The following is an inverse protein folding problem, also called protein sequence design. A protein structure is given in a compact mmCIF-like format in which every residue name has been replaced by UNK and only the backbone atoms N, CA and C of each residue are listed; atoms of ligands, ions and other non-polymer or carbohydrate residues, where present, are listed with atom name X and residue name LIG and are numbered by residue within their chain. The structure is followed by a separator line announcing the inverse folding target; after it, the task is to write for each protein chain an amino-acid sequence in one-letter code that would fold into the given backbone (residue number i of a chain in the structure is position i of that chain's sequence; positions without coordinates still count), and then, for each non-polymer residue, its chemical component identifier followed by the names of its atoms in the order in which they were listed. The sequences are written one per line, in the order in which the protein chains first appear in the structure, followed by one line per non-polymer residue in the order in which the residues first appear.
data_IF_507355224653
#
_entry.id   IF_507355224653
#
_cell.length_a   1.000
_cell.length_b   1.000
_cell.length_c   1.000
_cell.angle_alpha   90.00
_cell.angle_beta   90.00
_cell.angle_gamma   90.00
#
_symmetry.space_group_name_H-M   'P 1'
#
loop_
_entity.id
_entity.type
_entity.pdbx_description
1 polymer ?
#
# COMPACT_ATOMS: atom_id res chain seq x y z
N UNK A 1 11.20 3.76 -8.03
CA UNK A 1 10.11 3.76 -7.44
C UNK A 1 8.83 3.44 -8.20
N UNK A 2 8.71 3.34 -8.97
CA UNK A 2 7.31 2.51 -9.37
C UNK A 2 6.45 3.23 -9.58
N UNK A 3 6.06 4.61 -9.34
CA UNK A 3 4.84 5.63 -8.99
C UNK A 3 4.48 6.17 -10.65
N UNK A 4 4.37 5.28 -11.42
CA UNK A 4 3.37 5.50 -13.11
C UNK A 4 2.27 4.98 -12.80
N UNK A 5 1.47 5.93 -13.62
CA UNK A 5 0.22 5.84 -14.54
C UNK A 5 0.07 4.17 -15.04
N UNK A 6 -0.85 3.49 -14.95
CA UNK A 6 -1.07 2.74 -16.17
C UNK A 6 -1.33 2.53 -17.33
N UNK A 7 -1.09 1.83 -17.89
CA UNK A 7 -1.67 2.03 -19.74
C UNK A 7 -2.71 1.11 -19.51
N UNK A 8 -3.20 0.94 -20.08
CA UNK A 8 -4.90 0.12 -19.78
C UNK A 8 -5.19 -0.11 -21.30
N UNK A 9 -5.56 -1.28 -21.80
CA UNK A 9 -6.43 -1.85 -23.18
C UNK A 9 -5.41 -1.50 -23.90
N UNK A 10 -4.31 -1.65 -24.13
CA UNK A 10 -3.13 -1.45 -24.96
C UNK A 10 -2.74 -2.66 -25.44
N UNK A 11 -2.62 -2.22 -27.06
CA UNK A 11 -1.97 -4.26 -27.65
C UNK A 11 -0.77 -4.14 -27.05
N UNK A 12 -0.19 -5.61 -26.56
CA UNK A 12 1.00 -6.51 -26.23
C UNK A 12 2.42 -5.46 -27.27
N UNK A 13 2.05 -5.41 -28.48
CA UNK A 13 2.98 -4.64 -29.30
C UNK A 13 2.92 -2.99 -28.88
N UNK A 14 2.45 -2.23 -28.54
CA UNK A 14 3.05 -1.14 -27.82
C UNK A 14 3.71 -0.62 -27.31
N UNK A 15 5.04 0.51 -27.82
CA UNK A 15 6.35 0.50 -26.86
C UNK A 15 5.82 1.52 -25.67
N UNK A 16 6.79 0.44 -24.91
CA UNK A 16 6.74 1.60 -23.44
C UNK A 16 7.16 2.91 -23.81
N UNK A 17 6.20 3.93 -23.09
CA UNK A 17 6.54 5.25 -22.80
C UNK A 17 7.80 5.64 -22.42
N UNK A 18 8.54 4.81 -21.78
CA UNK A 18 10.12 5.03 -21.04
C UNK A 18 10.95 3.78 -22.42
N UNK A 19 12.45 4.28 -22.08
CA UNK A 19 13.20 3.68 -22.70
C UNK A 19 13.41 2.29 -21.65
N UNK A 20 13.36 2.38 -20.50
CA UNK A 20 13.40 1.02 -19.60
C UNK A 20 12.62 -0.15 -20.02
N UNK A 21 11.38 0.04 -20.57
CA UNK A 21 10.00 -1.09 -20.44
C UNK A 21 9.75 -0.58 -19.91
N UNK A 22 8.79 -2.14 -19.02
CA UNK A 22 7.42 -1.81 -18.39
C UNK A 22 7.91 -3.10 -16.98
N UNK A 23 7.41 -2.13 -15.95
CA UNK A 23 7.57 -2.65 -14.82
C UNK A 23 6.54 -4.03 -14.45
N UNK A 24 7.47 -4.84 -13.42
CA UNK A 24 6.40 -5.91 -12.58
C UNK A 24 5.09 -5.09 -11.78
N UNK A 25 4.01 -5.56 -11.82
CA UNK A 25 3.71 -6.62 -12.93
C UNK A 25 3.09 -6.25 -13.66
N UNK A 26 2.49 -6.78 -14.51
CA UNK A 26 2.07 -6.56 -16.02
C UNK A 26 0.98 -7.76 -16.46
N UNK A 27 -0.17 -6.90 -16.32
CA UNK A 27 -1.09 -8.00 -16.78
C UNK A 27 -1.89 -8.01 -17.99
N UNK A 28 -2.38 -8.96 -18.54
CA UNK A 28 -2.68 -8.85 -20.20
C UNK A 28 -3.77 -10.13 -19.92
N UNK A 29 -4.68 -9.84 -21.07
CA UNK A 29 -6.10 -10.29 -21.16
C UNK A 29 -5.88 -11.14 -22.73
N UNK A 30 -5.45 -12.56 -23.33
CA UNK A 30 -4.80 -13.05 -24.11
C UNK A 30 -5.74 -14.63 -24.67
N UNK A 31 -6.38 -14.32 -25.84
CA UNK A 31 -7.18 -15.74 -25.92
C UNK A 31 -8.37 -16.38 -24.98
N UNK A 32 -8.79 -15.32 -24.34
CA UNK A 32 -10.13 -15.46 -22.95
C UNK A 32 -9.26 -16.03 -21.79
N UNK A 33 -7.85 -15.77 -21.72
CA UNK A 33 -7.10 -15.98 -20.46
C UNK A 33 -6.98 -14.92 -20.02
N UNK A 34 -6.86 -14.41 -18.36
CA UNK A 34 -5.84 -13.32 -17.99
C UNK A 34 -5.01 -14.10 -17.71
N UNK A 35 -3.64 -13.65 -17.71
CA UNK A 35 -1.83 -13.42 -17.48
C UNK A 35 -1.58 -12.35 -16.17
N UNK A 36 -0.84 -12.46 -15.09
CA UNK A 36 -0.74 -11.21 -14.83
C UNK A 36 1.14 -12.02 -14.64
N UNK A 37 2.15 -11.68 -15.55
CA UNK A 37 3.30 -12.01 -14.91
C UNK A 37 4.11 -11.16 -14.04
N UNK A 38 4.86 -11.48 -13.14
CA UNK A 38 5.56 -10.65 -12.19
C UNK A 38 6.75 -11.83 -11.56
N UNK A 39 7.70 -11.17 -10.54
CA UNK A 39 8.42 -12.38 -10.10
C UNK A 39 8.41 -12.24 -8.50
N UNK A 40 9.43 -13.65 -8.04
CA UNK A 40 9.21 -13.33 -6.78
C UNK A 40 10.71 -14.12 -6.12
N UNK A 41 10.80 -14.12 -4.95
CA UNK A 41 11.64 -14.73 -4.48
C UNK A 41 12.85 -13.69 -4.67
N UNK A 42 13.02 -12.64 -4.87
CA UNK A 42 14.73 -11.91 -5.00
C UNK A 42 15.27 -11.47 -4.00
N UNK A 43 16.40 -11.70 -3.82
CA UNK A 43 16.52 -11.60 -2.73
C UNK A 43 18.23 -11.08 -2.67
N UNK A 44 18.80 -10.60 -1.82
CA UNK A 44 20.68 -10.17 -1.71
C UNK A 44 21.41 -10.59 -2.63
N UNK A 45 20.95 -11.91 -3.23
CA UNK A 45 21.50 -12.85 -3.93
C UNK A 45 21.45 -12.20 -5.38
N UNK A 46 20.61 -11.63 -6.39
CA UNK A 46 20.04 -11.50 -7.47
C UNK A 46 19.33 -10.32 -7.16
N UNK A 47 19.26 -9.03 -8.63
CA UNK A 47 18.52 -7.96 -9.00
C UNK A 47 17.47 -8.18 -9.45
N UNK A 48 16.38 -6.95 -9.12
CA UNK A 48 15.26 -7.01 -9.77
C UNK A 48 15.16 -6.96 -11.25
N UNK A 49 13.58 -7.89 -11.76
CA UNK A 49 13.79 -7.41 -12.96
C UNK A 49 12.79 -6.65 -13.87
N UNK A 50 12.55 -6.33 -14.95
CA UNK A 50 11.18 -5.82 -15.61
C UNK A 50 11.21 -6.66 -17.26
N UNK A 51 10.28 -5.90 -17.75
CA UNK A 51 9.84 -6.39 -19.01
C UNK A 51 10.60 -5.77 -19.77
N UNK A 52 11.34 -5.55 -21.07
CA UNK A 52 11.24 -5.06 -22.37
C UNK A 52 10.37 -4.38 -22.91
N UNK A 53 10.34 -3.35 -23.52
CA UNK A 53 9.65 -3.13 -24.87
C UNK A 53 9.26 -4.39 -25.40
N UNK A 54 7.98 -4.94 -26.43
CA UNK A 54 7.91 -5.72 -27.01
C UNK A 54 8.59 -5.80 -28.46
N UNK A 55 8.99 -6.46 -29.26
CA UNK A 55 9.69 -6.81 -30.33
C UNK A 55 8.54 -6.67 -31.52
N UNK A 56 8.80 -6.85 -32.62
CA UNK A 56 8.16 -6.75 -33.84
C UNK A 56 6.97 -7.61 -33.96
N UNK A 57 7.34 -9.14 -33.71
CA UNK A 57 6.76 -9.92 -33.14
C UNK A 57 6.14 -9.95 -31.66
N UNK A 58 6.02 -8.92 -31.28
CA UNK A 58 5.45 -8.92 -29.67
C UNK A 58 6.14 -9.90 -28.70
N UNK A 59 7.42 -9.89 -28.79
CA UNK A 59 8.10 -10.77 -27.46
C UNK A 59 7.95 -9.63 -26.64
N UNK A 60 7.99 -10.44 -25.15
CA UNK A 60 8.15 -9.05 -24.11
C UNK A 60 9.68 -9.88 -23.41
N UNK A 61 10.82 -9.55 -23.07
CA UNK A 61 11.75 -10.52 -22.72
C UNK A 61 12.03 -9.39 -21.22
N UNK A 62 12.68 -10.73 -20.41
CA UNK A 62 13.26 -9.93 -19.23
C UNK A 62 14.31 -9.85 -19.23
N UNK A 63 14.41 -8.35 -18.43
CA UNK A 63 15.45 -7.21 -18.25
C UNK A 63 15.66 -6.68 -16.94
N UNK A 64 17.49 -6.96 -17.02
CA UNK A 64 18.08 -6.52 -15.58
C UNK A 64 17.87 -4.61 -15.73
N UNK A 65 17.89 -4.50 -14.66
CA UNK A 65 17.72 -2.82 -13.62
C UNK A 65 18.84 -1.97 -15.34
N UNK A 66 18.10 -0.74 -15.33
CA UNK A 66 18.39 0.35 -16.16
C UNK A 66 20.24 0.95 -15.66
N UNK A 67 21.00 0.54 -17.04
CA UNK A 67 22.50 1.28 -15.81
C UNK A 67 22.69 2.62 -15.49
N UNK A 68 21.82 3.74 -15.48
CA UNK A 68 21.67 4.65 -14.72
C UNK A 68 21.14 4.67 -13.47
N UNK A 69 20.35 3.82 -13.14
CA UNK A 69 20.00 3.16 -11.38
C UNK A 69 21.08 3.47 -10.49
N UNK A 70 20.71 3.43 -9.28
CA UNK A 70 21.98 3.83 -8.11
C UNK A 70 23.16 4.77 -8.51
N UNK A 71 22.30 5.98 -9.39
CA UNK A 71 23.48 7.08 -9.38
C UNK A 71 24.11 6.29 -10.37
N UNK A 72 24.24 5.15 -11.71
CA UNK A 72 25.06 4.83 -12.03
C UNK A 72 26.16 3.55 -11.50
N UNK A 73 26.05 3.53 -10.01
CA UNK A 73 26.84 3.08 -9.59
C UNK A 73 26.71 1.13 -9.51
N UNK A 74 27.50 0.56 -9.28
CA UNK A 74 26.93 -1.09 -8.93
C UNK A 74 26.90 -1.51 -10.31
N UNK A 75 27.17 -2.73 -10.59
CA UNK A 75 26.92 -3.40 -11.84
C UNK A 75 25.02 -3.86 -12.18
N UNK A 76 25.02 -3.71 -13.69
CA UNK A 76 23.73 -4.31 -13.54
C UNK A 76 23.34 -5.84 -13.64
N UNK A 77 24.76 -6.13 -14.11
CA UNK A 77 24.45 -8.03 -13.74
C UNK A 77 24.52 -8.42 -12.61
N UNK A 78 23.63 -9.13 -11.74
CA UNK A 78 23.95 -9.96 -10.81
C UNK A 78 25.14 -10.75 -10.74
N UNK A 79 26.28 -10.13 -9.73
CA UNK A 79 27.34 -11.16 -9.08
C UNK A 79 26.38 -12.29 -8.22
N UNK A 80 27.37 -14.02 -8.84
CA UNK A 80 26.23 -15.15 -8.36
C UNK A 80 27.59 -15.85 -7.84
N UNK A 81 27.14 -16.52 -7.04
CA UNK A 81 28.02 -17.86 -6.67
C UNK A 81 27.42 -19.22 -6.75
N UNK A 82 28.37 -20.52 -6.80
CA UNK A 82 27.80 -21.81 -7.45
C UNK A 82 27.63 -22.29 -6.04
N UNK A 83 26.20 -22.93 -5.82
CA UNK A 83 25.14 -23.68 -6.65
C UNK A 83 24.38 -22.26 -7.16
N UNK A 84 23.84 -22.25 -7.89
CA UNK A 84 22.63 -20.29 -7.97
C UNK A 84 21.80 -20.87 -8.90
N UNK A 85 20.16 -20.53 -8.36
CA UNK A 85 19.25 -20.75 -8.36
C UNK A 85 18.65 -18.99 -9.07
N UNK A 86 18.01 -18.66 -10.13
CA UNK A 86 17.69 -16.70 -10.13
C UNK A 86 16.20 -17.58 -9.38
N UNK A 87 15.59 -15.99 -9.04
CA UNK A 87 14.52 -15.55 -8.45
C UNK A 87 12.98 -16.56 -9.31
N UNK A 88 12.38 -16.86 -8.81
CA UNK A 88 10.76 -17.35 -9.71
C UNK A 88 10.72 -16.30 -10.83
N UNK A 89 10.03 -16.93 -11.45
CA UNK A 89 9.28 -15.94 -12.66
C UNK A 89 8.06 -17.06 -12.41
N UNK A 90 6.69 -15.84 -12.09
CA UNK A 90 5.81 -16.11 -11.84
C UNK A 90 4.57 -15.56 -12.76
N UNK A 91 3.90 -16.60 -13.86
CA UNK A 91 2.88 -16.27 -14.64
C UNK A 91 1.70 -16.82 -13.83
N UNK A 92 1.12 -15.87 -13.46
CA UNK A 92 -0.73 -16.33 -13.07
C UNK A 92 -1.32 -16.33 -14.27
N UNK A 93 -2.33 -17.27 -14.12
CA UNK A 93 -3.01 -17.62 -15.21
C UNK A 93 -4.76 -18.03 -14.86
N UNK A 94 -5.96 -17.44 -14.95
CA UNK A 94 -6.91 -18.00 -14.97
C UNK A 94 -8.16 -17.37 -16.19
N UNK A 95 -9.37 -18.18 -16.67
CA UNK A 95 -10.06 -17.51 -17.07
C UNK A 95 -11.40 -16.56 -17.05
N UNK A 96 -10.40 -16.19 -15.42
CA UNK A 96 -11.13 -14.75 -14.59
C UNK A 96 -10.28 -13.73 -14.03
N UNK A 97 -10.82 -12.59 -13.92
CA UNK A 97 -9.93 -11.99 -13.07
C UNK A 97 -10.32 -12.35 -11.10
N UNK A 98 -10.35 -13.33 -10.71
CA UNK A 98 -11.15 -14.12 -9.56
C UNK A 98 -9.95 -14.87 -9.65
N UNK A 99 -9.21 -15.59 -10.66
CA UNK A 99 -8.42 -16.10 -10.16
C UNK A 99 -6.85 -15.60 -10.49
N UNK A 100 -7.29 -14.18 -10.80
CA UNK A 100 -5.83 -13.45 -10.80
C UNK A 100 -5.67 -12.92 -9.19
N UNK A 101 -6.37 -12.36 -9.32
CA UNK A 101 -6.93 -11.02 -7.64
C UNK A 101 -6.48 -12.24 -6.40
N UNK A 102 -7.24 -13.24 -6.28
CA UNK A 102 -7.36 -14.27 -5.15
C UNK A 102 -6.23 -15.23 -5.31
N UNK A 103 -5.02 -15.29 -6.14
CA UNK A 103 -4.02 -16.03 -6.35
C UNK A 103 -2.69 -15.89 -4.92
N UNK A 104 -2.04 -16.61 -4.72
CA UNK A 104 -1.14 -16.81 -3.61
C UNK A 104 0.61 -16.93 -3.95
N UNK A 105 0.42 -16.96 -5.63
CA UNK A 105 1.22 -18.09 -6.48
C UNK A 105 2.64 -17.01 -5.97
N UNK A 106 2.53 -15.38 -5.64
CA UNK A 106 3.86 -14.80 -5.14
C UNK A 106 4.20 -15.39 -3.68
N UNK A 107 3.76 -15.42 -3.16
CA UNK A 107 4.05 -16.21 -1.29
C UNK A 107 4.27 -17.39 -1.36
N UNK A 108 3.63 -18.37 -2.40
CA UNK A 108 3.79 -19.36 -2.46
C UNK A 108 4.97 -20.11 -2.40
N UNK A 109 5.72 -19.48 -3.36
CA UNK A 109 6.94 -19.72 -4.07
C UNK A 109 7.99 -18.81 -3.36
N UNK A 110 7.83 -17.95 -2.81
CA UNK A 110 8.88 -17.38 -1.60
C UNK A 110 9.60 -17.91 -0.58
N UNK A 111 10.77 -18.06 -0.24
CA UNK A 111 11.13 -18.35 0.82
C UNK A 111 10.12 -18.44 2.10
N UNK A 112 10.63 -19.41 2.90
CA UNK A 112 9.63 -18.98 4.28
C UNK A 112 10.23 -18.08 4.75
N UNK A 113 9.47 -18.16 6.24
CA UNK A 113 9.86 -17.00 7.11
C UNK A 113 11.27 -17.46 7.89
N UNK A 114 11.84 -15.96 7.91
CA UNK A 114 13.61 -15.81 8.32
C UNK A 114 13.14 -15.25 9.84
N UNK A 115 12.20 -15.16 10.27
CA UNK A 115 11.85 -14.58 11.63
C UNK A 115 10.94 -15.83 12.43
N UNK A 116 11.88 -16.04 13.78
CA UNK A 116 11.43 -17.13 14.09
C UNK A 116 10.51 -16.52 15.54
N UNK A 117 10.66 -15.81 16.23
CA UNK A 117 9.47 -15.25 17.24
C UNK A 117 8.94 -13.86 16.25
N UNK A 118 7.49 -13.94 16.26
CA UNK A 118 6.71 -12.87 15.34
C UNK A 118 5.84 -11.93 16.59
N UNK A 119 5.99 -12.05 18.02
CA UNK A 119 5.33 -11.27 19.19
C UNK A 119 5.31 -10.17 19.07
N UNK A 120 6.12 -9.72 18.62
CA UNK A 120 6.58 -7.72 18.51
C UNK A 120 5.84 -7.60 16.86
N UNK A 121 4.95 -7.89 15.81
CA UNK A 121 4.86 -7.63 15.09
C UNK A 121 2.98 -7.63 15.05
N UNK A 122 2.81 -6.50 15.09
CA UNK A 122 1.23 -5.93 15.19
C UNK A 122 0.80 -4.96 13.79
N UNK A 123 0.14 -5.75 12.98
CA UNK A 123 -0.27 -5.09 11.99
C UNK A 123 -1.27 -4.09 12.61
N UNK A 124 -1.95 -3.55 11.39
CA UNK A 124 -2.85 -2.62 11.61
C UNK A 124 -3.04 -0.86 11.01
N UNK A 125 -4.33 0.20 11.35
CA UNK A 125 -4.06 1.30 10.64
C UNK A 125 -3.03 2.63 11.37
N UNK A 126 -2.75 3.77 10.56
CA UNK A 126 -1.96 4.35 11.10
C UNK A 126 -2.41 5.75 10.35
N UNK A 127 -2.22 6.71 11.64
CA UNK A 127 -2.42 7.99 11.29
C UNK A 127 -1.37 9.04 10.43
N UNK A 128 -1.48 9.62 9.82
CA UNK A 128 -0.41 10.06 9.06
C UNK A 128 -0.70 11.81 8.14
N UNK A 129 0.55 12.45 9.21
CA UNK A 129 0.30 13.81 8.80
C UNK A 129 0.98 14.57 8.08
N UNK A 130 1.77 13.89 7.33
CA UNK A 130 2.58 14.52 6.30
C UNK A 130 1.78 14.53 4.94
N UNK A 131 1.00 13.39 4.92
CA UNK A 131 0.46 13.70 3.56
C UNK A 131 -0.65 14.54 3.09
N UNK A 132 -1.04 15.54 4.11
CA UNK A 132 -1.97 16.48 4.41
C UNK A 132 -1.35 17.91 4.80
N UNK A 133 -0.35 17.90 5.81
CA UNK A 133 0.02 18.86 6.17
C UNK A 133 1.67 19.18 5.71
N UNK A 134 2.17 18.42 5.25
CA UNK A 134 3.58 18.19 4.70
C UNK A 134 4.59 18.38 6.35
N UNK A 135 5.05 19.59 5.80
CA UNK A 135 6.51 19.74 7.40
C UNK A 135 5.31 20.64 8.53
N UNK A 136 4.39 21.38 8.46
CA UNK A 136 3.53 21.52 9.22
C UNK A 136 3.00 20.87 10.52
N UNK A 137 3.22 19.53 9.78
CA UNK A 137 2.55 18.54 11.09
C UNK A 137 3.68 17.85 11.96
N UNK A 138 4.94 18.17 11.32
CA UNK A 138 6.38 17.93 11.78
C UNK A 138 7.10 19.22 12.76
N UNK A 139 6.39 19.07 14.17
CA UNK A 139 6.13 19.58 15.07
C UNK A 139 5.85 18.76 16.56
N UNK A 140 6.14 18.86 17.34
CA UNK A 140 6.02 18.77 18.94
C UNK A 140 4.41 18.21 19.38
N UNK A 141 3.66 19.51 19.17
CA UNK A 141 1.98 19.68 19.28
C UNK A 141 1.39 18.87 18.52
N UNK A 142 2.01 19.43 16.86
CA UNK A 142 0.81 18.73 16.24
C UNK A 142 1.22 17.17 15.92
N UNK A 143 2.10 16.57 16.17
CA UNK A 143 2.03 14.94 16.13
C UNK A 143 1.44 14.58 17.17
N UNK A 144 1.53 15.14 18.51
CA UNK A 144 0.71 15.07 19.90
C UNK A 144 -0.74 15.33 19.84
N UNK A 145 -1.13 16.04 18.30
CA UNK A 145 -3.10 15.76 17.54
C UNK A 145 -3.02 14.60 16.97
N UNK A 146 -2.08 14.07 16.36
CA UNK A 146 -2.32 13.09 15.52
C UNK A 146 -2.36 11.84 16.27
N UNK A 147 -1.30 11.63 17.39
CA UNK A 147 -1.58 10.60 18.36
C UNK A 147 -2.99 10.56 18.92
N UNK A 148 -3.74 11.61 19.87
CA UNK A 148 -4.74 11.68 20.53
C UNK A 148 -5.66 11.63 19.27
N UNK A 149 -5.85 12.11 17.96
CA UNK A 149 -7.06 11.42 17.06
C UNK A 149 -6.55 9.81 16.96
N UNK A 150 -5.56 9.35 16.35
CA UNK A 150 -5.50 7.60 16.34
C UNK A 150 -6.06 7.08 17.68
N UNK A 151 -5.80 7.67 18.46
CA UNK A 151 -6.57 6.90 19.84
C UNK A 151 -8.02 7.12 20.02
N UNK A 152 -8.49 7.79 19.78
CA UNK A 152 -9.79 8.29 19.81
C UNK A 152 -10.69 7.54 18.57
N UNK A 153 -9.92 7.32 17.41
CA UNK A 153 -10.32 6.49 16.38
C UNK A 153 -9.79 5.16 16.28
N UNK A 154 -9.24 4.32 17.36
CA UNK A 154 -8.90 3.08 17.66
C UNK A 154 -7.47 2.38 16.77
N UNK A 155 -7.06 3.44 15.77
CA UNK A 155 -5.56 3.01 14.84
C UNK A 155 -4.72 2.83 16.35
N UNK A 156 -3.93 1.70 15.63
CA UNK A 156 -3.13 1.01 16.06
C UNK A 156 -1.58 1.98 16.18
N UNK A 157 -1.56 2.66 15.16
CA UNK A 157 -0.31 3.66 14.75
C UNK A 157 -0.55 4.85 13.92
N UNK A 158 0.74 5.58 14.40
CA UNK A 158 0.99 7.16 13.83
C UNK A 158 2.48 7.25 13.58
N UNK A 159 2.35 7.26 12.14
CA UNK A 159 3.84 7.83 11.35
C UNK A 159 3.75 8.98 11.43
N UNK A 160 5.55 9.52 12.19
CA UNK A 160 5.97 10.94 11.96
C UNK A 160 7.23 10.64 10.78
N UNK A 161 6.59 11.50 9.81
CA UNK A 161 7.09 11.92 8.49
C UNK A 161 8.85 12.54 8.50
N UNK A 162 9.28 12.76 7.38
CA UNK A 162 10.77 13.55 7.40
C UNK A 162 11.20 14.54 8.07
N UNK A 163 12.37 15.21 8.24
CA UNK A 163 12.56 15.91 9.30
C UNK A 163 12.60 15.91 10.48
N UNK A 164 11.63 14.61 11.05
CA UNK A 164 11.64 14.93 12.72
C UNK A 164 12.53 15.20 13.35
N UNK A 165 13.59 14.61 12.84
CA UNK A 165 14.99 14.79 13.69
C UNK A 165 15.64 16.02 14.36
N UNK A 166 15.49 16.98 13.30
CA UNK A 166 15.82 18.10 13.11
C UNK A 166 14.41 19.00 13.84
N UNK A 167 13.64 18.92 13.40
CA UNK A 167 12.17 19.71 14.17
C UNK A 167 11.62 19.56 15.62
N UNK A 168 11.74 18.33 16.00
CA UNK A 168 11.05 17.74 16.73
C UNK A 168 12.63 17.20 17.84
N UNK A 169 13.53 16.08 17.17
CA UNK A 169 14.57 16.28 18.00
C UNK A 169 14.80 14.74 18.86
N UNK A 170 15.37 13.62 19.01
CA UNK A 170 15.17 12.85 19.81
C UNK A 170 14.58 12.91 21.13
N UNK A 171 14.99 13.66 21.98
CA UNK A 171 14.42 13.64 23.02
C UNK A 171 13.18 14.51 23.71
N UNK A 172 12.41 14.63 22.64
CA UNK A 172 11.29 15.68 22.68
C UNK A 172 10.30 14.47 21.88
N UNK A 173 10.72 13.17 20.82
CA UNK A 173 10.43 12.20 20.07
C UNK A 173 10.17 11.15 21.00
N UNK A 174 11.04 10.97 21.81
CA UNK A 174 10.83 9.99 22.92
C UNK A 174 10.00 10.20 24.15
N UNK A 175 9.55 11.55 24.33
CA UNK A 175 8.33 11.93 25.00
C UNK A 175 6.65 11.95 24.35
N UNK A 176 6.67 11.95 22.66
CA UNK A 176 6.18 11.82 21.82
C UNK A 176 5.74 9.95 21.72
N UNK A 177 6.93 9.25 22.17
CA UNK A 177 6.68 7.80 22.09
C UNK A 177 5.85 7.47 23.67
N UNK A 178 6.32 8.01 24.34
CA UNK A 178 5.62 7.90 25.51
C UNK A 178 4.15 8.16 25.69
N UNK A 179 3.97 9.58 25.30
CA UNK A 179 2.64 9.61 25.33
C UNK A 179 1.61 8.52 24.72
N UNK A 180 2.35 8.04 23.13
CA UNK A 180 1.64 7.67 22.49
C UNK A 180 1.36 6.04 22.51
N UNK A 181 2.46 5.47 23.51
CA UNK A 181 2.48 4.10 24.48
C UNK A 181 1.37 4.19 25.45
N UNK A 182 1.08 5.40 25.87
CA UNK A 182 0.07 5.78 27.07
C UNK A 182 -1.14 5.48 26.47
N UNK A 183 -1.58 5.52 25.15
CA UNK A 183 -2.63 5.83 25.21
C UNK A 183 -2.82 4.55 23.58
N UNK A 184 -2.03 3.62 23.90
CA UNK A 184 -2.00 1.85 22.89
C UNK A 184 -1.49 2.35 21.21
N UNK A 185 -0.98 3.60 21.22
CA UNK A 185 -0.70 3.62 19.92
C UNK A 185 0.77 3.84 19.64
N UNK A 186 1.19 2.84 18.54
CA UNK A 186 2.19 2.22 18.02
C UNK A 186 3.04 4.04 16.86
N UNK A 187 4.47 4.55 17.27
CA UNK A 187 4.96 5.67 16.65
C UNK A 187 5.66 5.04 16.28
N UNK A 188 5.67 5.66 14.42
CA UNK A 188 6.65 5.08 12.81
C UNK A 188 6.99 6.08 12.61
N UNK A 189 8.90 6.05 12.53
CA UNK A 189 9.46 7.12 12.13
C UNK A 189 9.76 6.93 10.72
N UNK A 190 10.01 7.90 9.95
CA UNK A 190 10.36 8.55 8.75
C UNK A 190 11.85 7.93 8.74
N UNK A 191 12.77 7.39 7.76
CA UNK A 191 14.36 7.70 7.16
C UNK A 191 14.47 7.47 5.76
N UNK A 192 15.78 8.38 6.20
CA UNK A 192 15.86 8.33 4.54
C UNK A 192 17.10 6.97 4.40
N UNK A 193 16.92 6.13 3.13
CA UNK A 193 17.84 5.04 2.96
C UNK A 193 19.09 5.21 2.76
N UNK A 194 19.23 6.36 2.33
CA UNK A 194 20.69 7.41 1.79
C UNK A 194 21.54 6.20 2.30
N UNK A 195 22.59 6.10 0.91
CA UNK A 195 24.54 6.67 0.81
C UNK A 195 24.63 7.41 -0.30
N UNK A 196 25.43 7.12 -1.12
CA UNK A 196 25.67 8.02 -2.04
C UNK A 196 25.00 7.36 -3.69
N UNK A 197 23.38 6.93 -3.21
CA UNK A 197 23.08 6.71 -4.48
C UNK A 197 21.98 7.77 -4.59
N UNK A 198 21.47 8.40 -4.08
CA UNK A 198 20.27 9.66 -4.03
C UNK A 198 20.67 10.71 -3.28
N UNK A 199 20.20 12.28 -4.02
CA UNK A 199 20.62 13.21 -3.73
C UNK A 199 19.16 14.06 -2.63
N UNK A 200 18.36 13.39 -2.27
CA UNK A 200 17.07 13.60 -1.71
C UNK A 200 17.78 14.24 -0.01
N UNK A 201 17.11 15.37 0.24
CA UNK A 201 17.69 16.09 1.12
C UNK A 201 17.20 15.91 2.32
N UNK A 202 15.95 15.22 2.79
CA UNK A 202 14.88 14.86 3.57
C UNK A 202 15.99 13.95 4.66
N UNK A 203 15.85 14.51 5.87
CA UNK A 203 16.64 13.78 7.14
C UNK A 203 15.49 12.79 8.34
N UNK A 204 15.79 12.27 9.20
CA UNK A 204 17.31 11.71 8.98
C UNK A 204 18.12 11.35 7.67
N UNK A 205 19.19 11.69 7.50
CA UNK A 205 20.20 11.14 6.75
C UNK A 205 21.35 10.00 7.39
N UNK A 206 21.95 8.66 6.39
CA UNK A 206 22.87 8.24 6.64
C UNK A 206 23.08 7.40 8.07
N UNK A 207 21.85 7.27 8.42
CA UNK A 207 21.27 5.76 9.42
C UNK A 207 20.76 4.61 8.43
N UNK A 208 20.40 4.11 7.56
CA UNK A 208 19.82 3.08 6.92
C UNK A 208 20.78 2.61 5.93
N UNK A 209 21.57 3.13 5.19
CA UNK A 209 22.70 2.79 4.49
C UNK A 209 24.03 1.21 4.85
N UNK A 210 24.65 1.79 5.90
CA UNK A 210 25.45 1.50 6.52
C UNK A 210 25.16 0.35 8.07
N UNK A 211 25.88 -1.00 8.17
CA UNK A 211 25.30 -1.69 9.35
C UNK A 211 25.50 -0.84 10.33
N UNK A 212 26.55 -0.46 10.41
CA UNK A 212 27.18 0.51 11.98
C UNK A 212 25.88 1.36 12.40
N UNK A 213 26.11 2.00 11.27
CA UNK A 213 25.16 3.46 11.73
C UNK A 213 23.21 2.67 11.70
N UNK A 214 22.94 1.93 10.89
CA UNK A 214 21.57 1.17 11.10
C UNK A 214 21.48 0.51 12.43
N UNK A 215 22.57 -0.65 12.65
CA UNK A 215 22.21 -0.66 13.73
C UNK A 215 21.99 0.17 15.33
N UNK A 216 22.98 0.82 15.19
CA UNK A 216 23.15 1.79 16.39
C UNK A 216 21.99 2.54 16.88
N UNK A 217 20.86 2.95 15.26
CA UNK A 217 19.75 3.54 15.09
C UNK A 217 18.99 2.95 15.24
N UNK A 218 18.80 1.74 14.91
CA UNK A 218 17.53 0.71 15.12
C UNK A 218 17.69 0.36 17.02
N UNK A 219 19.06 0.00 17.10
CA UNK A 219 18.69 -0.29 19.09
C UNK A 219 18.09 0.86 19.76
N UNK A 220 18.63 2.28 19.55
CA UNK A 220 17.83 3.74 20.05
C UNK A 220 16.29 3.71 19.81
N UNK A 221 16.17 3.16 18.67
CA UNK A 221 14.31 3.22 18.59
C UNK A 221 13.86 2.40 19.30
N UNK A 222 14.70 0.81 19.56
CA UNK A 222 14.08 0.19 20.67
C UNK A 222 14.05 0.46 21.75
N UNK A 223 15.05 1.08 22.16
CA UNK A 223 15.06 1.82 23.67
C UNK A 223 14.13 2.90 23.80
N UNK A 224 13.76 3.44 22.90
CA UNK A 224 12.54 4.86 23.07
C UNK A 224 10.97 3.92 22.80
N UNK A 225 11.38 2.67 22.14
CA UNK A 225 9.86 1.66 22.16
C UNK A 225 8.58 2.37 20.52
N UNK A 226 9.76 2.92 19.29
CA UNK A 226 8.98 3.46 18.25
C UNK A 226 8.66 1.75 17.96
N UNK A 227 7.90 1.51 17.10
CA UNK A 227 7.12 0.53 16.60
C UNK A 227 7.97 -0.09 15.13
N UNK A 228 7.86 0.97 14.27
CA UNK A 228 8.18 0.68 13.10
C UNK A 228 9.09 1.91 12.54
N UNK A 229 9.34 1.61 11.31
CA UNK A 229 10.41 2.63 10.42
C UNK A 229 10.02 2.50 9.25
N UNK A 230 9.32 3.93 8.57
CA UNK A 230 9.78 3.90 7.01
C UNK A 230 10.51 4.42 6.46
N UNK A 231 10.85 3.44 5.25
CA UNK A 231 12.58 4.23 5.05
C UNK A 231 12.05 4.12 3.55
N UNK A 232 13.14 5.16 2.97
CA UNK A 232 12.15 5.93 1.71
C UNK A 232 13.24 6.15 0.50
N UNK A 233 13.54 6.58 -0.67
CA UNK A 233 14.25 6.96 -1.75
C UNK A 233 15.25 5.86 -1.81
N UNK A 234 14.98 4.51 -2.69
CA UNK A 234 15.98 3.81 -2.96
C UNK A 234 16.79 3.61 -4.10
N UNK A 235 17.87 3.35 -4.34
CA UNK A 235 18.40 3.32 -5.60
C UNK A 235 18.17 2.36 -6.74
N UNK A 236 17.03 1.96 -6.93
CA UNK A 236 16.89 1.28 -7.60
C UNK A 236 16.61 -0.01 -7.59
N UNK A 237 16.57 -1.26 -8.84
CA UNK A 237 16.68 -2.60 -8.80
C UNK A 237 17.72 -3.09 -8.67
N UNK A 238 19.09 -2.11 -8.71
CA UNK A 238 20.07 -3.58 -8.66
C UNK A 238 20.21 -4.35 -7.66
N UNK A 239 21.34 -5.33 -7.72
CA UNK A 239 21.77 -6.31 -6.73
C UNK A 239 21.96 -5.83 -5.32
N UNK A 240 22.97 -4.72 -5.70
CA UNK A 240 23.26 -3.56 -3.93
C UNK A 240 22.21 -3.05 -3.19
N UNK A 241 21.17 -2.45 -4.23
CA UNK A 241 20.05 -2.14 -3.41
C UNK A 241 18.84 -3.39 -3.12
N UNK A 242 18.90 -4.29 -3.33
CA UNK A 242 18.43 -5.62 -3.25
C UNK A 242 19.24 -6.17 -1.57
N UNK A 243 20.33 -5.82 -2.03
CA UNK A 243 20.74 -6.44 -0.65
C UNK A 243 20.36 -5.42 0.93
N UNK A 244 20.68 -4.22 0.37
CA UNK A 244 20.33 -2.60 1.22
C UNK A 244 18.93 -3.53 1.64
N UNK A 245 17.73 -3.40 0.92
CA UNK A 245 16.32 -3.98 1.30
C UNK A 245 16.64 -5.34 2.18
N UNK A 246 17.15 -6.50 2.11
CA UNK A 246 17.19 -7.32 2.99
C UNK A 246 18.01 -7.57 4.25
N UNK A 247 19.23 -6.69 4.25
CA UNK A 247 19.89 -5.85 5.49
C UNK A 247 19.05 -5.23 6.43
N UNK A 248 18.35 -4.11 5.63
CA UNK A 248 17.80 -3.26 7.00
C UNK A 248 16.32 -4.09 7.09
N UNK A 249 15.96 -5.07 6.14
CA UNK A 249 14.56 -5.99 7.21
C UNK A 249 15.57 -7.00 8.53
N UNK A 250 16.41 -7.59 7.85
CA UNK A 250 16.93 -8.61 9.06
C UNK A 250 17.20 -7.27 10.32
N UNK A 251 18.04 -6.15 10.17
CA UNK A 251 18.56 -5.51 11.27
C UNK A 251 17.19 -4.98 11.89
N UNK A 252 16.52 -4.34 11.44
CA UNK A 252 15.16 -4.74 12.02
C UNK A 252 14.26 -5.08 12.74
N UNK A 253 14.43 -6.52 12.61
CA UNK A 253 13.64 -7.64 12.77
C UNK A 253 14.97 -8.21 14.14
N UNK A 254 15.40 -8.38 14.47
CA UNK A 254 16.57 -8.33 15.65
C UNK A 254 16.70 -7.08 16.46
N UNK A 255 15.91 -5.39 16.33
CA UNK A 255 15.46 -4.90 16.44
C UNK A 255 14.06 -5.06 17.35
N UNK A 256 13.29 -5.61 16.80
CA UNK A 256 11.89 -5.93 16.76
C UNK A 256 11.11 -5.00 16.50
N UNK A 257 11.56 -4.24 15.57
CA UNK A 257 11.22 -2.87 14.43
C UNK A 257 10.45 -3.50 13.10
N UNK A 258 8.99 -2.79 12.79
CA UNK A 258 8.24 -3.01 11.93
C UNK A 258 9.04 -2.14 10.59
N UNK A 259 9.03 -2.62 9.28
CA UNK A 259 9.44 -1.96 8.37
C UNK A 259 7.97 -1.50 7.07
N UNK A 260 8.18 -0.28 6.62
CA UNK A 260 7.71 -0.02 5.49
C UNK A 260 8.66 0.53 4.37
N UNK A 261 8.62 0.20 3.28
CA UNK A 261 9.79 0.95 2.18
C UNK A 261 8.93 1.90 1.05
N UNK A 262 9.40 2.95 0.78
CA UNK A 262 8.46 4.03 0.11
C UNK A 262 9.94 4.27 -0.90
N UNK A 263 9.42 4.99 -2.15
CA UNK A 263 10.32 5.27 -3.05
C UNK A 263 11.25 4.30 -3.57
N UNK A 264 10.47 3.09 -3.41
CA UNK A 264 10.69 1.50 -3.48
C UNK A 264 10.97 1.08 -4.96
N UNK A 265 11.00 -0.36 -4.84
CA UNK A 265 10.43 -1.69 -5.39
C UNK A 265 9.37 -2.11 -5.28
N UNK A 266 8.60 -2.98 -5.82
CA UNK A 266 7.51 -3.81 -5.88
C UNK A 266 7.71 -4.91 -4.66
N UNK A 267 6.87 -5.20 -3.56
CA UNK A 267 6.81 -6.58 -2.88
C UNK A 267 6.95 -7.68 -3.88
N UNK A 268 8.00 -8.64 -3.62
CA UNK A 268 8.27 -10.02 -4.18
C UNK A 268 8.14 -11.41 -3.47
N UNK A 269 7.17 -11.16 -2.85
CA UNK A 269 6.53 -12.40 -1.82
C UNK A 269 7.38 -12.12 -0.61
N UNK A 270 7.83 -10.84 -0.10
CA UNK A 270 9.08 -10.51 1.05
C UNK A 270 8.46 -10.95 2.50
N UNK A 271 6.94 -10.16 2.37
CA UNK A 271 6.00 -10.48 3.78
C UNK A 271 6.02 -11.93 4.06
N UNK A 272 6.21 -12.96 3.47
CA UNK A 272 6.57 -14.47 3.63
C UNK A 272 7.98 -14.47 4.25
N UNK A 273 8.78 -14.37 3.67
CA UNK A 273 10.27 -14.61 3.90
C UNK A 273 10.38 -13.67 5.12
N UNK A 274 10.18 -12.52 5.23
CA UNK A 274 10.62 -11.14 6.22
C UNK A 274 9.22 -10.58 7.04
N UNK A 275 8.46 -11.39 8.09
CA UNK A 275 6.94 -10.53 7.86
C UNK A 275 7.11 -9.45 8.94
N UNK A 276 8.39 -8.86 9.21
CA UNK A 276 7.98 -7.79 10.17
C UNK A 276 8.09 -6.41 8.79
N UNK A 277 8.01 -6.91 7.54
CA UNK A 277 7.95 -5.80 6.50
C UNK A 277 6.54 -6.04 6.37
N UNK A 278 6.28 -4.93 6.91
CA UNK A 278 4.07 -4.55 6.67
C UNK A 278 4.14 -4.02 5.65
N UNK A 279 4.20 -3.11 5.30
CA UNK A 279 4.10 -3.08 3.79
C UNK A 279 5.15 -2.17 2.77
N UNK A 280 4.64 -1.84 1.50
CA UNK A 280 5.99 -1.13 0.51
C UNK A 280 4.58 -0.25 -0.54
N UNK A 281 5.19 0.97 -1.02
CA UNK A 281 4.59 2.08 -1.83
C UNK A 281 4.70 1.05 -3.11
N UNK A 282 6.11 1.50 -3.84
CA UNK A 282 5.70 1.32 -5.52
C UNK A 282 4.45 1.39 -5.55
N UNK A 283 3.69 2.14 -5.81
CA UNK A 283 2.53 2.33 -6.30
C UNK A 283 2.56 4.26 -6.30
N UNK A 284 1.80 4.78 -7.46
CA UNK A 284 1.47 6.13 -8.04
C UNK A 284 0.50 6.42 -6.38
N UNK A 285 0.63 6.05 -5.15
CA UNK A 285 0.06 6.61 -4.03
C UNK A 285 -0.53 7.85 -4.13
N UNK A 286 -1.31 8.27 -3.26
CA UNK A 286 -2.30 9.39 -2.54
C UNK A 286 -1.87 10.75 -3.09
N UNK A 287 -0.45 10.34 -2.35
CA UNK A 287 0.25 12.18 -2.40
C UNK A 287 0.68 12.83 -3.26
N UNK A 288 0.41 11.92 -4.65
CA UNK A 288 0.81 12.14 -6.19
C UNK A 288 -0.39 13.39 -6.27
N UNK A 289 -1.63 13.43 -5.78
CA UNK A 289 -2.60 14.32 -5.66
C UNK A 289 -2.17 15.40 -5.23
N UNK A 290 -1.53 15.65 -4.51
CA UNK A 290 -1.37 17.42 -4.02
C UNK A 290 0.47 17.91 -5.09
N UNK A 291 1.26 17.27 -5.39
CA UNK A 291 2.13 17.64 -6.52
C UNK A 291 1.81 18.09 -7.84
N UNK A 292 1.65 17.64 -8.40
CA UNK A 292 1.62 17.68 -9.73
C UNK A 292 0.56 18.29 -10.50
N UNK A 293 -0.77 18.04 -9.64
CA UNK A 293 -1.81 18.24 -10.57
C UNK A 293 -2.28 18.37 -12.01
N UNK A 294 -1.68 16.74 -12.69
CA UNK A 294 -1.46 16.93 -14.13
C UNK A 294 -2.43 15.27 -14.42
N UNK A 295 -3.14 14.97 -13.41
CA UNK A 295 -4.07 13.60 -13.69
C UNK A 295 -5.03 13.31 -12.72
N UNK A 296 -5.47 14.11 -12.06
CA UNK A 296 -6.78 13.69 -11.41
C UNK A 296 -8.27 13.16 -11.60
N UNK A 297 -8.63 13.53 -13.10
CA UNK A 297 -9.34 12.79 -13.70
C UNK A 297 -9.01 11.34 -14.12
N UNK A 298 -8.12 11.11 -13.62
CA UNK A 298 -7.39 9.11 -13.94
C UNK A 298 -6.78 9.05 -12.72
N UNK A 299 -7.21 9.21 -11.36
CA UNK A 299 -7.13 8.70 -9.97
C UNK A 299 -7.84 7.64 -10.22
N UNK A 300 -9.45 8.27 -10.15
CA UNK A 300 -10.09 6.56 -9.64
C UNK A 300 -9.83 5.63 -10.94
N UNK A 301 -9.74 5.82 -12.15
CA UNK A 301 -9.17 4.79 -13.03
C UNK A 301 -7.98 3.70 -12.43
N UNK A 302 -6.81 4.82 -12.16
CA UNK A 302 -5.64 4.19 -11.80
C UNK A 302 -6.22 3.54 -10.50
N UNK A 303 -6.67 3.77 -9.25
CA UNK A 303 -7.22 3.13 -8.32
C UNK A 303 -7.96 2.10 -8.71
N UNK A 304 -8.89 1.72 -9.57
CA UNK A 304 -9.30 0.95 -10.28
C UNK A 304 -8.88 -0.46 -10.84
N UNK A 305 -7.49 -0.08 -11.07
CA UNK A 305 -6.63 -1.05 -11.17
C UNK A 305 -5.31 -1.99 -10.63
N UNK A 306 -5.18 -1.27 -9.67
CA UNK A 306 -4.33 -1.77 -8.50
C UNK A 306 -4.71 -2.86 -7.71
N UNK A 307 -5.80 -3.12 -7.63
CA UNK A 307 -6.73 -4.78 -7.26
C UNK A 307 -6.09 -5.98 -7.84
N UNK A 308 -6.21 -5.62 -9.20
CA UNK A 308 -6.16 -6.32 -10.02
C UNK A 308 -4.29 -6.61 -10.91
N UNK A 309 -3.65 -5.51 -9.83
CA UNK A 309 -2.29 -5.65 -10.91
C UNK A 309 -1.28 -5.72 -9.24
N UNK A 310 -1.09 -4.12 -9.12
CA UNK A 310 0.18 -4.13 -7.82
C UNK A 310 -0.19 -4.47 -6.65
N UNK A 311 -1.03 -4.35 -5.99
CA UNK A 311 -1.97 -4.78 -5.02
C UNK A 311 -1.90 -6.78 -4.68
N UNK A 312 -2.21 -7.60 -6.22
CA UNK A 312 -1.98 -8.81 -6.31
C UNK A 312 -0.73 -9.24 -6.06
N UNK A 313 0.31 -8.17 -6.10
CA UNK A 313 1.63 -9.59 -5.90
C UNK A 313 1.98 -8.21 -4.44
N UNK A 314 1.47 -8.72 -3.41
CA UNK A 314 1.44 -8.26 -2.29
C UNK A 314 1.28 -6.86 -1.75
N UNK A 315 1.63 -6.73 -0.31
CA UNK A 315 0.83 -5.41 0.31
C UNK A 315 1.29 -4.27 0.09
N UNK A 316 0.61 -2.88 -0.40
CA UNK A 316 0.78 -1.75 -0.84
C UNK A 316 0.62 -0.56 0.00
N UNK A 317 1.61 0.25 0.37
CA UNK A 317 1.41 1.60 1.20
C UNK A 317 0.52 3.02 0.41
N UNK A 318 -0.97 2.50 -0.07
CA UNK A 318 -1.28 3.79 -0.66
C UNK A 318 -2.06 4.85 -0.19
N UNK A 319 -1.68 4.59 1.07
CA UNK A 319 -2.62 5.93 1.84
C UNK A 319 -3.71 6.51 1.81
N UNK A 320 -4.80 5.58 2.07
CA UNK A 320 -6.38 5.81 1.66
C UNK A 320 -6.78 6.80 2.88
N UNK A 321 -8.45 7.22 2.86
CA UNK A 321 -9.05 7.49 3.84
C UNK A 321 -9.13 8.99 3.87
N UNK A 322 -8.64 10.14 2.90
CA UNK A 322 -8.37 11.53 2.69
C UNK A 322 -10.10 12.00 2.97
N UNK A 323 -10.48 12.62 4.21
CA UNK A 323 -11.68 12.97 3.85
C UNK A 323 -12.17 14.19 4.23
N UNK A 324 -10.95 15.21 3.46
CA UNK A 324 -11.31 16.63 3.27
C UNK A 324 -11.78 17.17 2.08
N UNK A 325 -12.26 18.35 2.58
CA UNK A 325 -13.07 19.15 1.30
C UNK A 325 -11.74 19.78 0.00
N UNK A 326 -11.19 19.79 0.98
CA UNK A 326 -9.41 20.32 0.08
C UNK A 326 -8.61 19.08 0.42
N UNK A 327 -8.37 18.87 -0.88
CA UNK A 327 -7.16 17.88 -0.68
C UNK A 327 -6.00 18.33 -0.28
N UNK A 328 -5.23 19.17 -1.29
CA UNK A 328 -4.19 20.50 -0.68
C UNK A 328 -4.53 21.65 -0.30
N UNK A 329 -4.33 21.73 1.26
CA UNK A 329 -4.82 23.02 1.80
C UNK A 329 -3.37 24.50 1.52
N UNK A 330 -2.64 24.10 0.45
CA UNK A 330 -2.09 25.17 -0.01
C UNK A 330 -2.57 25.85 -1.22
N UNK A 331 -3.32 24.72 -1.79
CA UNK A 331 -4.26 24.69 -3.73
C UNK A 331 -5.15 24.74 -3.76
N UNK A 332 -5.98 24.64 -2.42
CA UNK A 332 -7.73 24.38 -2.61
C UNK A 332 -7.86 23.15 -3.94
N UNK A 333 -7.25 22.30 -3.93
CA UNK A 333 -7.99 21.57 -4.99
C UNK A 333 -8.80 20.43 -4.61
N UNK A 334 -9.91 20.37 -4.59
CA UNK A 334 -11.08 19.23 -4.82
C UNK A 334 -10.62 17.68 -5.03
N UNK A 335 -11.05 16.46 -4.44
CA UNK A 335 -10.80 15.16 -4.82
C UNK A 335 -11.98 15.12 -5.72
N UNK A 336 -11.29 14.23 -6.32
CA UNK A 336 -12.58 13.57 -7.56
C UNK A 336 -13.10 12.42 -7.07
N UNK A 337 -12.45 11.75 -6.39
CA UNK A 337 -13.30 10.78 -5.54
C UNK A 337 -14.01 11.11 -4.56
N UNK A 338 -15.02 10.10 -3.80
CA UNK A 338 -16.42 10.38 -3.38
C UNK A 338 -15.23 10.24 -1.58
N UNK A 339 -16.54 10.50 -0.92
CA UNK A 339 -15.77 9.93 0.77
C UNK A 339 -16.10 8.31 0.35
N UNK A 340 -17.31 7.72 0.33
CA UNK A 340 -17.35 6.07 -0.20
C UNK A 340 -16.42 5.50 -1.04
N UNK A 341 -16.10 6.01 -1.79
CA UNK A 341 -15.01 5.88 -2.80
C UNK A 341 -13.56 5.23 -1.63
N UNK A 342 -13.14 6.98 -0.95
CA UNK A 342 -12.43 6.51 0.52
C UNK A 342 -12.00 5.71 1.08
N UNK A 343 -13.26 5.52 1.75
CA UNK A 343 -13.42 4.39 2.85
C UNK A 343 -13.50 3.01 2.23
N UNK A 344 -13.68 2.93 1.02
CA UNK A 344 -13.79 1.70 0.28
C UNK A 344 -12.60 1.23 -0.05
N UNK A 345 -11.58 1.95 -0.15
CA UNK A 345 -10.08 1.40 -0.27
C UNK A 345 -9.83 1.49 1.18
N UNK A 346 -10.14 1.32 2.31
CA UNK A 346 -9.26 1.25 3.35
C UNK A 346 -9.46 -0.53 3.19
N UNK A 347 -11.09 -1.48 2.82
CA UNK A 347 -11.10 -2.86 2.19
C UNK A 347 -10.24 -3.20 1.02
N UNK A 348 -10.54 -2.33 0.03
CA UNK A 348 -10.59 -2.63 -1.15
C UNK A 348 -8.74 -3.10 -1.39
N UNK A 349 -7.72 -2.29 -0.52
CA UNK A 349 -6.11 -2.38 -0.56
C UNK A 349 -5.73 -2.71 0.65
N UNK A 350 -4.86 -4.11 0.44
CA UNK A 350 -4.04 -5.04 1.12
C UNK A 350 -2.95 -3.88 1.67
N UNK A 351 -2.39 -3.61 3.21
CA UNK A 351 -1.50 -3.46 3.72
C UNK A 351 -1.38 -4.04 5.24
N UNK A 352 -0.24 -4.49 5.62
CA UNK A 352 0.01 -5.00 7.02
C UNK A 352 -0.32 -3.50 7.87
N UNK A 353 0.40 -2.59 7.36
CA UNK A 353 0.38 -1.26 8.42
C UNK A 353 -0.32 -0.41 7.36
N UNK A 354 -1.57 0.39 7.57
CA UNK A 354 -2.50 1.07 6.62
C UNK A 354 -2.15 1.99 6.81
N UNK A 355 -1.70 3.19 6.54
CA UNK A 355 -1.09 4.05 6.67
C UNK A 355 -2.76 5.63 6.02
N UNK A 356 -3.20 6.46 6.91
CA UNK A 356 -4.54 6.82 6.53
C UNK A 356 -4.90 8.40 5.89
N UNK A 357 -4.96 8.93 5.52
CA UNK A 357 -4.79 10.45 5.42
C UNK A 357 -5.88 11.19 5.92
N UNK A 358 -6.49 11.13 7.29
CA UNK A 358 -7.38 12.07 7.82
C UNK A 358 -6.48 12.73 8.70
N UNK A 359 -7.22 13.75 9.15
CA UNK A 359 -6.70 14.82 9.65
C UNK A 359 -7.36 14.95 11.21
N UNK A 360 -6.43 15.75 11.95
CA UNK A 360 -7.72 15.78 13.51
C UNK A 360 -9.06 16.52 13.11
N UNK A 361 -8.86 17.88 11.74
CA UNK A 361 -9.76 17.74 11.51
C UNK A 361 -11.10 17.56 10.99
N UNK A 362 -10.58 16.30 9.55
CA UNK A 362 -11.76 15.84 9.61
C UNK A 362 -12.52 14.88 10.35
N UNK A 363 -11.44 14.26 11.15
CA UNK A 363 -11.89 13.26 12.30
C UNK A 363 -13.02 14.09 13.58
N UNK A 364 -13.13 15.29 13.17
CA UNK A 364 -13.65 16.01 14.11
C UNK A 364 -15.20 16.28 13.46
N UNK A 365 -15.44 16.46 11.84
CA UNK A 365 -16.21 17.00 10.93
C UNK A 365 -17.17 15.31 10.38
N UNK A 366 -16.20 14.87 10.00
CA UNK A 366 -16.80 13.06 9.82
C UNK A 366 -17.61 12.42 10.45
N UNK A 367 -18.78 12.30 10.04
CA UNK A 367 -20.10 11.43 10.48
C UNK A 367 -19.26 10.38 11.52
N UNK A 368 -19.96 10.59 12.98
CA UNK A 368 -19.20 9.48 13.97
C UNK A 368 -19.60 7.56 13.15
N UNK A 369 -20.30 7.42 12.40
CA UNK A 369 -20.35 5.96 11.72
C UNK A 369 -19.08 5.79 10.82
N UNK A 370 -18.01 7.02 10.37
CA UNK A 370 -17.37 6.71 9.59
C UNK A 370 -16.20 5.91 10.31
N UNK A 371 -16.07 6.76 11.84
CA UNK A 371 -15.11 6.83 12.87
C UNK A 371 -14.98 5.32 13.38
N UNK A 372 -16.69 5.17 13.62
CA UNK A 372 -16.99 3.78 14.34
C UNK A 372 -16.56 2.68 13.07
N UNK A 373 -16.25 2.50 11.68
CA UNK A 373 -15.87 2.15 10.87
C UNK A 373 -14.18 1.35 10.96
N UNK A 374 -13.36 2.81 11.11
CA UNK A 374 -12.26 2.38 10.92
C UNK A 374 -11.84 1.90 11.97
N UNK A 375 -12.77 1.97 13.06
CA UNK A 375 -12.33 1.60 14.90
C UNK A 375 -12.50 -0.22 14.53
N UNK A 376 -12.93 -0.46 13.72
CA UNK A 376 -13.60 -2.03 13.38
C UNK A 376 -12.96 -2.82 12.24
N UNK A 377 -11.91 -2.11 11.10
CA UNK A 377 -10.93 -2.78 10.67
C UNK A 377 -10.13 -3.71 11.40
N UNK A 378 -10.60 -4.78 10.62
CA UNK A 378 -8.96 -5.49 11.56
C UNK A 378 -7.79 -5.08 10.75
N UNK A 379 -6.47 -6.01 12.11
CA UNK A 379 -5.75 -5.68 11.84
C UNK A 379 -5.26 -6.83 10.69
N UNK A 380 -5.58 -7.96 10.05
CA UNK A 380 -5.57 -8.78 9.17
C UNK A 380 -6.28 -9.61 8.72
N UNK A 381 -6.16 -9.70 7.14
CA UNK A 381 -7.47 -10.35 6.33
C UNK A 381 -7.03 -12.21 6.78
N UNK A 382 -8.32 -12.96 7.29
CA UNK A 382 -8.31 -14.51 6.29
C UNK A 382 -8.09 -14.79 5.41
N UNK A 383 -9.34 -14.19 4.12
CA UNK A 383 -9.94 -14.78 3.57
C UNK A 383 -10.11 -13.11 2.22
N UNK A 384 -10.10 -13.19 0.99
CA UNK A 384 -10.00 -12.55 0.10
C UNK A 384 -10.84 -12.98 -1.38
N UNK A 385 -11.75 -12.37 -1.17
CA UNK A 385 -12.83 -12.71 -2.39
C UNK A 385 -12.84 -11.29 -3.18
N UNK A 386 -12.31 -11.88 -4.71
CA UNK A 386 -13.14 -10.88 -5.81
C UNK A 386 -14.59 -10.79 -6.00
N UNK A 387 -15.40 -10.41 -5.79
CA UNK A 387 -16.94 -10.19 -6.12
C UNK A 387 -17.31 -10.28 -7.50
N UNK A 388 -16.84 -8.79 -8.15
CA UNK A 388 -17.08 -8.38 -9.72
C UNK A 388 -16.03 -7.14 -9.33
N UNK A 389 -15.54 -6.90 -10.48
CA UNK A 389 -14.89 -5.65 -11.23
C UNK A 389 -13.92 -6.07 -12.63
N UNK A 390 -13.68 -4.57 -12.96
CA UNK A 390 -12.76 -4.85 -14.11
C UNK A 390 -11.60 -3.55 -14.10
N UNK A 391 -10.55 -4.12 -14.55
CA UNK A 391 -9.15 -3.39 -14.26
C UNK A 391 -9.78 -1.72 -14.90
N UNK A 392 -9.28 -0.86 -13.78
CA UNK A 392 -9.83 0.68 -14.76
C UNK A 392 -10.90 1.61 -14.77
N UNK A 393 -11.90 0.14 -14.25
CA UNK A 393 -13.63 0.65 -14.87
C UNK A 393 -14.47 0.61 -13.22
N UNK A 394 -13.72 -0.65 -12.01
CA UNK A 394 -14.57 -0.39 -10.81
C UNK A 394 -13.88 -2.08 -10.30
N UNK A 395 -14.02 -2.31 -9.27
CA UNK A 395 -13.79 -3.61 -8.38
C UNK A 395 -14.84 -3.02 -6.90
N UNK A 396 -15.34 -4.93 -6.62
CA UNK A 396 -16.19 -5.20 -5.82
C UNK A 396 -15.39 -6.15 -4.81
N UNK A 397 -14.97 -6.27 -4.04
CA UNK A 397 -14.54 -7.06 -3.08
C UNK A 397 -14.86 -7.30 -1.69
N UNK A 398 -14.63 -8.54 -1.34
CA UNK A 398 -14.99 -9.10 0.05
C UNK A 398 -14.05 -9.45 0.85
N UNK A 399 -13.53 -9.36 2.01
CA UNK A 399 -12.23 -9.75 2.99
C UNK A 399 -12.77 -10.16 4.18
N UNK A 400 -12.44 -11.34 4.71
CA UNK A 400 -12.65 -12.29 6.06
C UNK A 400 -11.71 -11.84 6.81
N UNK A 401 -11.86 -11.08 8.11
CA UNK A 401 -11.53 -11.55 9.50
C UNK A 401 -11.88 -12.09 10.61
N UNK A 402 -11.42 -12.83 10.92
CA UNK A 402 -12.52 -14.08 11.87
C UNK A 402 -13.89 -14.48 11.30
N UNK A 403 -14.77 -14.39 11.84
CA UNK A 403 -16.72 -14.41 11.61
C UNK A 403 -16.97 -13.28 10.47
N UNK A 404 -16.09 -12.29 10.83
CA UNK A 404 -16.88 -10.71 10.28
C UNK A 404 -16.49 -10.93 8.92
N UNK A 405 -17.38 -10.38 7.85
CA UNK A 405 -17.10 -9.44 6.60
C UNK A 405 -17.17 -8.55 6.41
N UNK A 406 -16.17 -7.67 5.34
CA UNK A 406 -16.18 -6.62 4.77
C UNK A 406 -16.64 -7.06 3.08
N UNK A 407 -17.39 -5.87 3.08
CA UNK A 407 -17.32 -5.78 1.50
C UNK A 407 -17.01 -4.28 1.04
N UNK A 408 -16.51 -3.72 0.21
CA UNK A 408 -15.98 -2.81 -0.35
C UNK A 408 -15.93 -2.72 -1.79
N UNK A 409 -16.62 -1.47 -2.38
CA UNK A 409 -16.96 -1.07 -4.22
C UNK A 409 -16.48 0.18 -4.23
N UNK A 410 -15.33 0.16 -4.73
CA UNK A 410 -14.83 1.06 -6.19
C UNK A 410 -15.44 1.95 -7.81
N UNK A 411 -16.07 2.70 -8.00
CA UNK A 411 -15.84 3.17 -9.48
C UNK A 411 -15.17 3.89 -9.91
N UNK A 412 -14.43 3.92 -10.71
CA UNK A 412 -13.28 4.54 -11.86
C UNK A 412 -13.94 5.42 -12.67
N UNK A 413 -15.60 5.18 -13.08
CA UNK A 413 -15.95 5.45 -14.13
C UNK A 413 -16.59 6.99 -14.15
N UNK A 414 -16.77 7.67 -14.88
CA UNK A 414 -17.90 9.26 -15.01
C UNK A 414 -19.37 8.71 -14.83
N UNK A 415 -19.90 7.21 -14.89
CA UNK A 415 -21.15 6.64 -14.90
C UNK A 415 -21.19 6.09 -13.75
N UNK A 416 -22.84 5.76 -13.44
CA UNK A 416 -22.93 4.91 -12.48
C UNK A 416 -22.40 3.54 -13.20
N UNK A 417 -21.89 2.44 -11.99
CA UNK A 417 -21.71 1.20 -12.08
C UNK A 417 -23.40 0.23 -11.28
N UNK A 418 -23.92 -0.64 -12.23
CA UNK A 418 -24.84 -1.53 -11.64
C UNK A 418 -24.43 -2.48 -11.40
N UNK A 419 -24.43 -3.28 -9.78
CA UNK A 419 -23.59 -4.46 -9.38
C UNK A 419 -24.39 -5.41 -9.64
N UNK A 420 -24.98 -6.41 -9.97
CA UNK A 420 -26.04 -7.92 -10.00
C UNK A 420 -25.28 -9.31 -9.88
N UNK A 421 -24.71 -9.44 -8.67
CA UNK A 421 -23.83 -10.60 -8.95
C UNK A 421 -24.15 -11.46 -8.00
N UNK A 422 -23.67 -12.70 -8.03
CA UNK A 422 -24.00 -13.65 -6.95
C UNK A 422 -22.90 -13.82 -6.16
N UNK A 423 -23.10 -14.18 -4.80
CA UNK A 423 -22.25 -14.23 -3.41
C UNK A 423 -22.97 -15.62 -2.57
N UNK A 424 -21.91 -16.35 -3.05
CA UNK A 424 -21.79 -17.93 -2.50
C UNK A 424 -21.18 -18.34 -1.19
N UNK A 425 -19.99 -16.93 -0.58
CA UNK A 425 -19.31 -17.26 0.68
C UNK A 425 -19.95 -16.92 1.21
N UNK A 426 -20.38 -16.38 1.44
CA UNK A 426 -21.50 -15.63 2.15
C UNK A 426 -23.26 -16.47 2.67
N UNK A 427 -22.92 -17.77 2.67
CA UNK A 427 -24.36 -19.15 2.62
C UNK A 427 -25.42 -19.13 3.81
N UNK A 428 -25.16 -17.60 4.28
CA UNK A 428 -26.37 -17.30 5.40
C UNK A 428 -27.01 -16.06 5.47
N UNK A 429 -27.87 -15.73 5.31
CA UNK A 429 -28.35 -13.60 5.66
C UNK A 429 -27.87 -13.29 6.56
N UNK A 430 -26.71 -12.75 6.51
CA UNK A 430 -25.83 -11.63 7.04
C UNK A 430 -26.42 -10.34 7.47
N UNK A 431 -26.77 -9.88 8.64
CA UNK A 431 -27.37 -8.53 8.77
C UNK A 431 -25.63 -7.64 9.13
N UNK A 432 -25.70 -6.47 8.28
CA UNK A 432 -24.36 -5.15 8.19
C UNK A 432 -24.77 -4.22 8.45
N UNK A 433 -24.31 -3.58 8.53
CA UNK A 433 -23.89 -1.93 8.30
C UNK A 433 -23.29 -1.61 7.12
N UNK A 434 -24.03 -0.77 6.05
CA UNK A 434 -23.76 -0.30 4.93
C UNK A 434 -23.39 1.33 5.19
N UNK A 435 -21.92 1.70 4.33
CA UNK A 435 -21.70 3.17 4.70
C UNK A 435 -21.58 3.22 2.97
N UNK A 436 -22.24 4.30 2.80
CA UNK A 436 -22.41 4.78 1.40
C UNK A 436 -22.36 5.98 0.89
N UNK A 437 -22.19 6.59 -0.46
CA UNK A 437 -22.20 8.04 -1.16
C UNK A 437 -23.66 8.27 -0.65
N UNK A 438 -23.52 10.00 -0.28
CA UNK A 438 -24.78 10.46 0.13
C UNK A 438 -25.10 12.14 -0.50
N UNK A 439 -25.64 12.77 -0.99
CA UNK A 439 -25.81 14.35 -1.34
C UNK A 439 -25.14 14.26 -2.87
N UNK A 440 -24.10 15.41 -2.19
CA UNK A 440 -23.52 16.02 -3.44
C UNK A 440 -22.25 15.25 -3.40
N UNK A 441 -22.33 13.77 -2.84
CA UNK A 441 -20.85 12.86 -3.08
C UNK A 441 -19.64 13.51 -2.30
N UNK A 442 -19.84 14.77 -1.24
CA UNK A 442 -18.84 14.83 -0.20
C UNK A 442 -19.49 14.60 1.17
N UNK A 443 -20.09 13.50 1.18
CA UNK A 443 -20.84 12.97 2.23
C UNK A 443 -21.20 11.76 2.62
N UNK A 444 -21.33 11.32 3.90
CA UNK A 444 -21.53 9.56 3.54
C UNK A 444 -22.60 9.65 4.21
N UNK A 445 -24.23 8.38 3.97
CA UNK A 445 -25.09 8.36 4.74
C UNK A 445 -24.56 6.59 4.94
N UNK A 446 -25.86 6.03 6.20
CA UNK A 446 -25.72 4.57 6.63
C UNK A 446 -26.75 3.82 6.72
N UNK A 447 -26.78 2.53 6.39
CA UNK A 447 -27.81 2.07 6.71
C UNK A 447 -27.81 0.01 7.09
N UNK A 448 -28.79 -0.18 7.71
CA UNK A 448 -28.54 -1.58 7.74
C UNK A 448 -28.97 -2.70 6.18
N UNK A 449 -28.24 -3.33 6.29
CA UNK A 449 -27.90 -4.20 4.94
C UNK A 449 -28.14 -5.94 5.46
N UNK A 450 -28.48 -6.74 4.48
CA UNK A 450 -28.78 -7.96 4.70
C UNK A 450 -27.80 -8.54 3.56
N UNK A 451 -26.67 -9.52 3.53
CA UNK A 451 -26.30 -9.60 2.13
C UNK A 451 -25.63 -11.47 2.51
N UNK A 452 -26.01 -12.09 1.46
CA UNK A 452 -25.51 -13.62 1.54
C UNK A 452 -26.57 -14.42 1.66
N UNK A 453 -26.81 -15.81 1.85
CA UNK A 453 -28.06 -16.78 1.34
C UNK A 453 -27.55 -16.76 0.12
N UNK A 454 -29.16 -17.06 -0.61
CA UNK A 454 -29.28 -17.64 -1.92
C UNK A 454 -29.61 -15.76 -2.76
N UNK A 455 -29.56 -14.56 -2.33
CA UNK A 455 -29.63 -13.46 -2.79
C UNK A 455 -28.22 -13.20 -3.39
N UNK A 456 -28.41 -12.23 -4.62
CA UNK A 456 -27.60 -11.55 -5.22
C UNK A 456 -27.42 -10.63 -4.71
N UNK A 457 -25.77 -9.84 -4.62
CA UNK A 457 -25.85 -8.56 -4.37
C UNK A 457 -26.49 -7.22 -5.47
N UNK A 458 -27.25 -6.68 -5.15
CA UNK A 458 -27.47 -5.98 -5.84
C UNK A 458 -27.19 -4.32 -5.79
N UNK A 459 -26.71 -3.55 -6.12
CA UNK A 459 -26.29 -1.97 -5.94
C UNK A 459 -25.77 -1.35 -6.67
N UNK A 460 -25.97 -0.24 -6.95
CA UNK A 460 -25.59 1.27 -7.45
C UNK A 460 -24.40 1.79 -6.95
N UNK A 461 -23.20 1.65 -7.82
CA UNK A 461 -21.55 2.54 -6.96
C UNK A 461 -22.22 3.90 -7.92
N UNK A 462 -22.43 5.28 -7.75
CA UNK A 462 -21.79 6.19 -8.59
C UNK A 462 -20.83 6.89 -9.05
N UNK A 463 -20.94 7.38 -9.86
CA UNK A 463 -19.67 7.91 -10.46
C UNK A 463 -18.25 8.11 -10.08
N UNK A 464 -17.18 7.94 -9.45
CA UNK A 464 -16.29 7.87 -9.10
C UNK A 464 -16.10 7.75 -7.18
N UNK A 465 -17.10 7.15 -7.14
CA UNK A 465 -18.05 6.89 -5.57
C UNK A 465 -17.89 5.23 -5.41
N UNK A 466 -18.00 5.21 -4.14
CA UNK A 466 -17.86 3.84 -3.09
C UNK A 466 -18.78 3.67 -2.50
N UNK A 467 -18.79 2.60 -1.60
CA UNK A 467 -19.14 2.02 -0.64
C UNK A 467 -18.28 0.78 -0.24
N UNK A 468 -18.67 0.99 1.45
CA UNK A 468 -18.23 -0.42 2.57
C UNK A 468 -19.67 -0.95 2.96
N UNK A 469 -19.64 -2.31 3.20
CA UNK A 469 -20.28 -2.90 4.31
C UNK A 469 -19.68 -3.91 5.29
N UNK A 470 -20.29 -3.58 6.28
CA UNK A 470 -19.53 -4.74 7.28
C UNK A 470 -20.51 -5.75 7.87
N UNK A 471 -20.17 -6.76 8.39
CA UNK A 471 -21.20 -7.67 8.84
C UNK A 471 -21.28 -6.89 10.31
N UNK A 472 -22.38 -7.53 11.04
CA UNK A 472 -22.58 -7.32 12.55
C UNK A 472 -21.27 -8.59 13.31
N UNK A 473 -20.82 -8.30 14.32
CA UNK A 473 -20.30 -9.21 15.22
C UNK A 473 -20.71 -10.47 15.78
#
# INVERSE_FOLDING_TARGET
CYERLYEVDIPATKASPSTEGWAFPALFYVNDVWALISESDVSENYCASRLTTADAEGVLRIAFPDPRENNGKTPVEPDVAPPFKTPWRVIILGDSLKSIVESTLITDVAAPSKIANTDFIHPGTAAWGWLREQNNAMTFDRQRAYIDMAAELGLKHCLIDAEWDERIGYEKMAQLVKHAKAKHVGVWLWYNSNGDFNDANQTPRDKMDTPDARRKELARLREMGVAGVKVDFFGGDKQATMRLYMDILKDAADAGILVNFHGATIPRGWERTWPNMMTIEAVRGEENLGWDGSDPPRQAEHDCILPFTRNVVGPMDFTPNCLGHHYDPKHLRDRYTTFGFELALTVVYESGVQHLGITPDDATHAPKFAGDFLRSLPATWDETRLIDGFPGRYCVMARRSGDRWFIAGINGQDKPVEIDTGIDFINKPTTGVMIEDYGDKKDLQTRAAVIGGDKPLKLTIPPRGGFVWRSKD
#
